data_IF_123282230214
#
_entry.id   IF_123282230214
#
_cell.length_a   1.000
_cell.length_b   1.000
_cell.length_c   1.000
_cell.angle_alpha   90.00
_cell.angle_beta   90.00
_cell.angle_gamma   90.00
#
_symmetry.space_group_name_H-M   'P 1'
#
loop_
_entity.id
_entity.type
_entity.pdbx_description
1 polymer ?
#
# COMPACT_ATOMS: atom_id res chain seq x y z
N UNK A 1 12.85 -21.79 -7.13
CA UNK A 1 11.42 -21.63 -7.59
C UNK A 1 10.83 -20.11 -6.87
N UNK A 2 10.61 -19.08 -8.01
CA UNK A 2 9.83 -17.78 -7.09
C UNK A 2 8.15 -18.30 -6.79
N UNK A 3 8.06 -18.60 -5.59
CA UNK A 3 6.44 -19.02 -5.58
C UNK A 3 5.47 -17.64 -6.20
N UNK A 4 4.26 -18.63 -6.39
CA UNK A 4 3.15 -18.12 -6.40
C UNK A 4 2.59 -16.68 -5.83
N UNK A 5 2.73 -16.86 -4.81
CA UNK A 5 2.97 -15.56 -3.67
C UNK A 5 3.82 -14.20 -4.08
N UNK A 6 4.80 -14.42 -4.84
CA UNK A 6 5.51 -13.45 -5.41
C UNK A 6 4.90 -12.94 -7.08
N UNK A 7 4.60 -13.80 -7.67
CA UNK A 7 3.40 -13.21 -8.56
C UNK A 7 2.17 -12.49 -8.60
N UNK A 8 1.42 -12.96 -6.98
CA UNK A 8 0.32 -12.21 -6.91
C UNK A 8 0.63 -11.12 -6.32
N UNK A 9 1.98 -10.74 -5.07
CA UNK A 9 2.24 -9.92 -4.46
C UNK A 9 2.12 -8.61 -5.62
N UNK A 10 2.66 -9.05 -6.62
CA UNK A 10 3.40 -8.06 -7.82
C UNK A 10 1.99 -7.41 -8.39
N UNK A 11 0.84 -8.58 -9.08
CA UNK A 11 -0.11 -8.58 -9.37
C UNK A 11 -1.47 -7.13 -8.57
N UNK A 12 -0.91 -7.43 -6.82
CA UNK A 12 -2.04 -6.92 -6.38
C UNK A 12 -1.38 -5.80 -6.34
N UNK A 13 -0.06 -5.63 -6.14
CA UNK A 13 0.79 -4.09 -5.71
C UNK A 13 0.49 -3.47 -7.13
N UNK A 14 0.09 -3.76 -8.56
CA UNK A 14 -0.17 -3.01 -9.89
C UNK A 14 -1.35 -2.73 -9.85
N UNK A 15 -2.45 -3.53 -9.05
CA UNK A 15 -4.22 -3.25 -9.00
C UNK A 15 -4.15 -2.35 -7.74
N UNK A 16 -3.43 -2.01 -6.94
CA UNK A 16 -3.02 -1.02 -6.13
C UNK A 16 -2.62 -0.15 -6.82
N UNK A 17 -1.52 0.10 -6.82
CA UNK A 17 -0.79 0.99 -7.95
C UNK A 17 -1.77 1.79 -9.23
N UNK A 18 -2.27 0.74 -9.79
CA UNK A 18 -3.48 1.72 -10.77
C UNK A 18 -4.98 2.71 -9.90
N UNK A 19 -4.61 2.04 -8.70
CA UNK A 19 -6.02 3.64 -8.06
C UNK A 19 -5.26 3.95 -7.06
N UNK A 20 -4.25 3.92 -6.67
CA UNK A 20 -3.76 5.34 -5.82
C UNK A 20 -2.35 5.63 -6.51
N UNK A 21 -2.16 6.61 -7.66
CA UNK A 21 -0.64 7.25 -7.79
C UNK A 21 -0.97 8.50 -7.14
N UNK A 22 0.11 7.93 -6.24
CA UNK A 22 1.05 9.56 -5.51
C UNK A 22 3.01 9.35 -5.80
N UNK A 23 2.45 10.68 -6.77
CA UNK A 23 3.99 11.04 -7.22
C UNK A 23 4.58 12.43 -6.40
N UNK A 24 6.31 11.49 -6.01
CA UNK A 24 6.91 13.07 -5.76
C UNK A 24 7.44 13.02 -6.38
N UNK A 25 7.96 14.56 -6.76
CA UNK A 25 8.85 15.03 -8.08
C UNK A 25 9.73 15.99 -6.97
N UNK A 26 11.41 15.29 -7.22
CA UNK A 26 12.34 15.42 -6.40
C UNK A 26 12.98 16.39 -7.43
N UNK A 27 13.72 17.65 -7.63
CA UNK A 27 14.75 17.94 -7.88
C UNK A 27 16.20 17.93 -7.04
N UNK A 28 16.95 17.55 -7.69
CA UNK A 28 18.58 17.20 -7.15
C UNK A 28 18.99 18.64 -8.15
N UNK A 29 19.38 19.46 -7.41
CA UNK A 29 20.50 20.29 -7.92
C UNK A 29 22.10 19.53 -6.87
N UNK A 30 23.16 19.06 -7.32
CA UNK A 30 24.41 18.74 -7.34
C UNK A 30 25.20 19.66 -7.50
N UNK A 31 25.88 20.32 -6.48
CA UNK A 31 26.85 21.49 -6.96
C UNK A 31 28.24 21.33 -7.24
N UNK A 32 28.95 21.65 -8.12
CA UNK A 32 30.29 21.77 -7.44
C UNK A 32 30.57 22.56 -7.56
N UNK A 33 30.64 23.46 -6.29
CA UNK A 33 31.77 24.74 -5.57
C UNK A 33 30.48 25.96 -6.28
N UNK A 34 30.56 26.74 -5.14
CA UNK A 34 29.66 28.29 -4.83
C UNK A 34 28.11 27.94 -4.26
N UNK A 35 27.63 29.06 -3.60
CA UNK A 35 26.29 29.42 -3.18
C UNK A 35 25.47 29.19 -3.63
N UNK A 36 24.87 27.67 -4.24
CA UNK A 36 23.46 27.75 -4.87
C UNK A 36 22.99 26.97 -4.28
N UNK A 37 21.75 27.75 -3.39
CA UNK A 37 20.64 26.87 -2.86
C UNK A 37 19.81 26.26 -3.80
N UNK A 38 20.45 24.91 -3.84
CA UNK A 38 18.82 24.44 -4.80
C UNK A 38 17.51 24.25 -4.04
N UNK A 39 16.44 24.15 -4.83
CA UNK A 39 15.40 24.42 -3.86
C UNK A 39 14.53 22.61 -4.34
N UNK A 40 14.20 22.45 -3.38
CA UNK A 40 13.29 20.60 -3.71
C UNK A 40 12.03 21.40 -3.43
N UNK A 41 11.11 20.59 -4.49
CA UNK A 41 9.74 20.81 -4.79
C UNK A 41 9.26 19.57 -4.37
N UNK A 42 8.81 19.25 -3.83
CA UNK A 42 7.84 17.68 -3.49
C UNK A 42 6.49 18.12 -3.88
N UNK A 43 5.76 17.60 -4.78
CA UNK A 43 4.09 17.71 -4.87
C UNK A 43 3.62 16.20 -4.88
N UNK A 44 2.59 16.21 -3.97
CA UNK A 44 1.86 14.96 -4.07
C UNK A 44 0.43 14.76 -4.90
N UNK A 45 0.27 13.87 -5.74
CA UNK A 45 -0.95 14.38 -6.33
C UNK A 45 -1.95 12.99 -6.58
N UNK A 46 -2.85 12.83 -5.80
CA UNK A 46 -4.07 12.27 -5.56
C UNK A 46 -4.69 11.22 -7.29
N UNK A 47 -4.72 10.15 -7.39
CA UNK A 47 -5.55 10.09 -8.81
C UNK A 47 -6.18 10.59 -9.63
N UNK A 48 -7.11 11.24 -8.51
CA UNK A 48 -8.17 12.13 -9.30
C UNK A 48 -8.16 13.35 -10.16
N UNK A 49 -6.50 13.95 -10.04
CA UNK A 49 -6.51 15.33 -10.61
C UNK A 49 -5.27 14.93 -11.66
N UNK A 50 -5.87 14.17 -12.41
CA UNK A 50 -4.76 13.97 -13.84
C UNK A 50 -4.28 14.97 -14.78
N UNK A 51 -5.01 16.04 -14.43
CA UNK A 51 -5.02 16.59 -15.61
C UNK A 51 -3.80 18.03 -14.66
N UNK A 52 -4.33 17.96 -13.45
CA UNK A 52 -3.38 18.64 -12.63
C UNK A 52 -2.11 18.43 -12.69
N UNK A 53 -1.51 16.95 -12.94
CA UNK A 53 -0.26 16.14 -13.02
C UNK A 53 0.40 16.48 -14.21
N UNK A 54 -0.81 16.11 -15.13
CA UNK A 54 -0.31 16.46 -16.79
C UNK A 54 0.52 17.73 -17.04
N UNK A 55 -0.44 18.87 -16.65
CA UNK A 55 -0.07 20.40 -16.34
C UNK A 55 1.24 20.42 -15.46
N UNK A 56 1.81 20.10 -14.71
CA UNK A 56 2.76 19.87 -14.25
C UNK A 56 3.76 19.45 -14.73
N UNK A 57 4.00 18.66 -15.89
CA UNK A 57 4.72 18.19 -16.39
C UNK A 57 5.05 18.48 -17.38
N UNK A 58 4.01 19.23 -18.30
CA UNK A 58 3.94 19.98 -19.51
C UNK A 58 4.99 21.19 -18.64
N UNK A 59 4.53 21.84 -17.51
CA UNK A 59 5.39 23.19 -17.05
C UNK A 59 7.04 23.05 -17.06
N UNK A 60 6.93 21.89 -15.71
CA UNK A 60 8.16 21.25 -15.65
C UNK A 60 9.12 20.68 -17.45
N UNK A 61 8.35 20.28 -18.51
CA UNK A 61 9.43 19.96 -19.69
C UNK A 61 9.52 21.41 -20.18
N UNK A 62 8.75 22.76 -20.21
CA UNK A 62 9.26 24.07 -20.87
C UNK A 62 10.07 24.36 -20.05
N UNK A 63 10.44 24.36 -18.56
CA UNK A 63 11.46 25.31 -18.06
C UNK A 63 13.20 24.63 -18.31
N UNK A 64 13.62 24.99 -18.82
CA UNK A 64 14.91 24.46 -18.77
C UNK A 64 15.69 24.27 -17.39
N UNK A 65 15.40 25.22 -16.67
CA UNK A 65 16.02 25.53 -15.17
C UNK A 65 15.78 24.43 -14.28
N UNK A 66 15.06 23.31 -14.79
CA UNK A 66 14.96 22.13 -13.98
C UNK A 66 15.87 21.28 -14.66
N UNK A 67 16.81 21.02 -13.71
CA UNK A 67 18.16 19.87 -14.60
C UNK A 67 17.66 18.49 -14.48
N UNK A 68 16.85 17.95 -13.41
CA UNK A 68 16.57 16.41 -13.23
C UNK A 68 15.16 16.24 -12.66
N UNK A 69 14.01 16.28 -13.04
CA UNK A 69 13.21 15.61 -13.07
C UNK A 69 12.97 14.08 -12.50
N UNK A 70 13.34 13.57 -11.08
CA UNK A 70 12.95 11.97 -10.37
C UNK A 70 11.49 12.03 -10.03
N UNK A 71 10.57 11.04 -10.75
CA UNK A 71 9.54 10.99 -10.11
C UNK A 71 9.78 9.48 -9.33
N UNK A 72 9.24 9.23 -8.39
CA UNK A 72 9.68 8.64 -7.15
C UNK A 72 8.14 8.05 -7.17
N UNK A 73 7.71 6.84 -7.13
CA UNK A 73 6.67 6.25 -6.42
C UNK A 73 6.63 4.68 -5.41
N UNK A 74 5.71 5.96 -4.97
CA UNK A 74 5.56 5.55 -3.43
C UNK A 74 4.28 4.92 -3.39
N UNK A 75 4.01 2.94 -3.97
CA UNK A 75 2.56 3.03 -3.98
C UNK A 75 2.31 2.91 -2.61
N UNK A 76 1.16 4.15 -2.28
CA UNK A 76 0.29 3.71 -0.50
C UNK A 76 -1.00 3.38 -0.64
N UNK A 77 -1.66 2.75 -0.08
CA UNK A 77 -3.35 2.44 0.03
C UNK A 77 -3.73 3.33 1.12
N UNK A 78 -4.32 4.38 0.78
CA UNK A 78 -4.97 4.76 2.27
C UNK A 78 -6.14 4.71 2.53
N UNK A 79 -6.91 4.48 3.51
CA UNK A 79 -8.26 3.48 3.75
C UNK A 79 -8.18 4.33 5.20
N UNK A 80 -9.38 5.34 5.60
CA UNK A 80 -9.94 5.99 6.58
C UNK A 80 -9.17 5.86 7.90
N UNK A 81 -7.60 6.39 7.89
CA UNK A 81 -7.16 6.62 8.82
C UNK A 81 -6.09 5.54 8.46
N UNK A 82 -6.11 4.39 8.24
CA UNK A 82 -4.93 3.27 7.84
C UNK A 82 -4.17 3.66 6.88
N UNK A 83 -2.86 3.56 6.30
CA UNK A 83 -1.85 4.22 5.08
C UNK A 83 -1.04 3.08 5.28
N UNK A 84 -0.92 2.28 4.18
CA UNK A 84 -0.17 1.26 3.51
C UNK A 84 0.57 1.29 2.56
N UNK A 85 2.05 1.61 3.32
CA UNK A 85 3.19 1.92 2.03
C UNK A 85 3.72 0.33 1.56
N UNK A 86 3.35 0.20 0.19
CA UNK A 86 3.92 -1.40 -0.32
C UNK A 86 5.17 -1.13 -0.82
N UNK A 87 6.18 -0.02 -0.74
CA UNK A 87 7.29 -0.07 -0.96
C UNK A 87 8.43 -0.67 0.26
N UNK A 88 8.01 0.43 1.05
CA UNK A 88 8.51 0.22 2.63
C UNK A 88 7.70 -1.18 3.63
N UNK A 89 6.87 -1.50 2.85
CA UNK A 89 6.01 -2.65 3.94
C UNK A 89 5.77 -1.89 5.17
N UNK A 90 5.24 -0.56 5.55
CA UNK A 90 4.73 0.09 6.17
C UNK A 90 3.43 0.50 6.69
N UNK A 91 3.05 0.37 8.12
CA UNK A 91 1.73 0.34 8.02
C UNK A 91 1.18 1.54 9.11
N UNK A 92 0.80 2.53 8.80
CA UNK A 92 0.30 3.79 9.89
C UNK A 92 -1.27 3.57 10.11
N UNK A 93 -1.81 3.60 11.02
CA UNK A 93 -3.06 4.04 11.53
C UNK A 93 -3.17 5.02 12.62
N UNK A 94 -3.51 6.06 12.06
CA UNK A 94 -4.32 7.12 12.57
C UNK A 94 -2.93 7.87 13.07
N UNK A 95 -2.15 7.97 12.15
CA UNK A 95 -0.39 8.81 12.39
C UNK A 95 0.17 7.46 13.04
N UNK A 96 0.31 6.58 14.16
CA UNK A 96 0.59 5.87 14.40
C UNK A 96 1.40 4.35 13.82
N UNK A 97 2.78 4.14 13.82
CA UNK A 97 3.03 2.95 13.37
C UNK A 97 2.71 1.77 13.77
N UNK A 98 2.63 1.12 12.85
CA UNK A 98 2.07 -0.36 13.85
C UNK A 98 3.24 -1.77 12.82
N UNK A 99 3.83 -2.55 13.66
CA UNK A 99 4.70 -3.26 13.60
C UNK A 99 3.50 -4.23 13.46
N UNK A 100 3.95 -5.00 12.17
CA UNK A 100 3.09 -6.39 11.61
C UNK A 100 4.57 -6.84 11.13
N UNK A 101 4.21 -8.61 11.63
CA UNK A 101 4.99 -9.83 11.13
C UNK A 101 4.99 -9.37 8.83
N UNK A 102 5.84 -10.72 8.59
CA UNK A 102 5.03 -10.62 7.17
C UNK A 102 4.04 -11.21 6.96
N UNK A 103 3.75 -12.19 7.50
CA UNK A 103 1.98 -12.44 7.40
C UNK A 103 1.11 -11.81 7.56
N UNK A 104 0.79 -11.34 8.92
CA UNK A 104 -0.22 -10.31 9.10
C UNK A 104 -0.09 -9.13 7.81
N UNK A 105 1.34 -8.58 7.63
CA UNK A 105 1.02 -7.35 6.60
C UNK A 105 0.34 -7.88 5.29
N UNK A 106 0.73 -9.09 4.72
CA UNK A 106 0.42 -9.68 3.38
C UNK A 106 -0.92 -10.40 3.97
N UNK A 107 -1.54 -10.31 4.94
CA UNK A 107 -2.83 -10.56 4.80
C UNK A 107 -3.31 -9.08 5.23
N UNK A 108 -3.02 -8.24 5.45
CA UNK A 108 -3.49 -6.54 5.91
C UNK A 108 -3.77 -6.53 4.12
N UNK A 109 -2.67 -6.14 3.45
CA UNK A 109 -2.63 -5.91 2.08
C UNK A 109 -3.69 -6.70 1.34
N UNK A 110 -3.99 -8.15 1.73
CA UNK A 110 -4.53 -8.62 0.68
C UNK A 110 -6.07 -8.15 0.57
N UNK A 111 -6.23 -8.49 2.29
CA UNK A 111 -7.52 -8.23 2.56
C UNK A 111 -8.37 -6.56 1.88
N UNK A 112 -7.43 -5.28 2.01
CA UNK A 112 -7.64 -4.35 1.89
C UNK A 112 -7.44 -3.98 0.21
N UNK A 113 -6.87 -4.49 -0.15
CA UNK A 113 -6.81 -4.41 -1.75
C UNK A 113 -8.51 -5.37 -2.71
N UNK A 114 -8.60 -6.08 -1.26
CA UNK A 114 -10.09 -6.64 -1.66
C UNK A 114 -11.56 -5.86 -1.01
N UNK A 115 -11.03 -4.83 -0.53
CA UNK A 115 -12.38 -4.03 0.55
C UNK A 115 -13.12 -4.31 -0.28
N UNK A 116 -14.24 -4.95 0.50
CA UNK A 116 -15.50 -4.93 0.64
C UNK A 116 -16.31 -6.55 -0.07
N UNK A 117 -15.18 -7.23 -0.40
CA UNK A 117 -15.55 -8.52 -0.75
C UNK A 117 -14.85 -9.79 0.24
N UNK A 118 -15.78 -10.57 0.26
CA UNK A 118 -15.26 -12.07 1.14
C UNK A 118 -14.17 -12.70 0.29
N UNK A 119 -13.21 -13.20 1.52
CA UNK A 119 -12.26 -13.82 0.62
C UNK A 119 -12.33 -14.97 1.45
N UNK A 120 -12.08 -16.11 1.00
CA UNK A 120 -12.53 -17.43 1.55
C UNK A 120 -11.18 -17.45 2.66
N UNK A 121 -11.09 -18.85 3.70
CA UNK A 121 -9.67 -19.24 4.53
C UNK A 121 -8.77 -19.70 3.27
N UNK A 122 -9.07 -20.49 2.51
CA UNK A 122 -8.50 -21.25 1.49
C UNK A 122 -7.79 -19.79 0.18
N UNK A 123 -8.74 -19.28 0.07
CA UNK A 123 -7.92 -18.16 -0.89
C UNK A 123 -6.98 -16.91 -0.41
N UNK A 124 -7.77 -17.34 1.68
CA UNK A 124 -6.08 -16.22 1.98
C UNK A 124 -5.03 -16.75 1.73
N UNK A 125 -5.06 -18.15 2.47
CA UNK A 125 -3.82 -19.35 2.78
C UNK A 125 -3.10 -18.93 1.32
N UNK A 126 -3.38 -19.32 0.29
CA UNK A 126 -3.37 -19.79 -1.02
C UNK A 126 -2.81 -18.79 -1.51
N UNK A 127 -3.03 -17.47 -1.20
CA UNK A 127 -2.21 -16.10 -1.65
C UNK A 127 -1.29 -15.57 -0.81
N UNK A 128 -1.17 -15.85 0.42
CA UNK A 128 -0.40 -15.98 1.18
C UNK A 128 0.85 -16.96 1.40
N UNK A 129 0.34 -18.00 1.82
CA UNK A 129 1.65 -19.04 1.69
C UNK A 129 1.97 -19.49 0.33
N UNK A 130 1.28 -19.19 -0.72
CA UNK A 130 1.56 -20.13 -1.97
C UNK A 130 1.68 -21.34 -1.97
N UNK A 131 0.92 -22.31 -0.76
CA UNK A 131 1.31 -23.50 -1.42
C UNK A 131 -0.39 -24.05 -0.91
N UNK A 132 -0.74 -24.93 -1.75
CA UNK A 132 -1.87 -25.42 -1.49
C UNK A 132 -2.26 -26.05 0.00
N UNK A 133 -3.57 -25.94 -0.24
CA UNK A 133 -4.10 -25.83 1.28
C UNK A 133 -3.76 -27.44 1.68
N UNK A 134 -3.87 -27.66 3.25
CA UNK A 134 -3.58 -28.93 3.51
C UNK A 134 -4.45 -28.93 5.00
N UNK A 135 -5.73 -28.44 5.04
CA UNK A 135 -6.49 -28.42 5.97
C UNK A 135 -7.15 -28.15 7.07
N UNK A 136 -5.97 -27.34 7.69
CA UNK A 136 -5.50 -26.28 8.55
C UNK A 136 -5.68 -24.89 8.43
N UNK A 137 -6.10 -24.10 6.69
CA UNK A 137 -6.31 -23.28 6.66
C UNK A 137 -7.22 -21.78 7.65
N UNK A 138 -8.37 -22.42 8.34
CA UNK A 138 -9.59 -22.03 9.21
C UNK A 138 -8.45 -21.32 10.15
N UNK A 139 -7.71 -22.19 10.95
CA UNK A 139 -7.06 -22.17 12.42
C UNK A 139 -6.27 -21.46 11.89
N UNK A 140 -4.99 -21.47 11.12
CA UNK A 140 -3.59 -20.74 10.73
C UNK A 140 -4.08 -19.06 10.60
N UNK A 141 -5.19 -18.88 9.74
CA UNK A 141 -5.68 -17.83 9.06
C UNK A 141 -6.22 -16.85 10.27
N UNK A 142 -7.61 -17.52 11.15
CA UNK A 142 -8.06 -17.41 12.05
C UNK A 142 -6.95 -16.79 13.22
N UNK A 143 -5.31 -17.50 13.31
CA UNK A 143 -4.90 -16.97 14.45
C UNK A 143 -3.81 -15.82 13.95
N UNK A 144 -3.78 -15.42 12.55
CA UNK A 144 -3.00 -14.14 12.36
C UNK A 144 -3.63 -12.76 11.95
N UNK A 145 -5.55 -13.45 11.89
CA UNK A 145 -6.35 -12.27 11.93
C UNK A 145 -6.55 -12.12 13.24
N UNK A 146 -6.17 -12.84 14.12
CA UNK A 146 -6.53 -12.18 15.98
C UNK A 146 -5.80 -11.32 16.06
N UNK A 147 -4.46 -11.66 15.68
CA UNK A 147 -3.20 -10.84 16.24
C UNK A 147 -3.27 -9.96 15.31
N UNK A 148 -3.58 -9.45 13.99
CA UNK A 148 -3.88 -8.06 12.86
C UNK A 148 -5.00 -7.43 14.01
N UNK A 149 -6.14 -7.80 14.27
CA UNK A 149 -6.90 -7.12 14.80
C UNK A 149 -6.58 -6.80 16.17
N UNK A 150 -5.67 -7.27 17.34
CA UNK A 150 -4.83 -6.92 18.14
C UNK A 150 -3.82 -5.45 18.60
N UNK A 151 -2.90 -5.69 16.78
CA UNK A 151 -2.39 -4.28 16.65
C UNK A 151 -3.07 -3.53 15.93
N UNK A 152 -4.10 -3.54 15.52
CA UNK A 152 -4.93 -2.25 14.46
C UNK A 152 -5.91 -2.20 15.34
N UNK A 153 -5.90 -2.49 16.72
CA UNK A 153 -6.94 -1.83 17.41
C UNK A 153 -7.45 -0.48 18.23
N UNK A 154 -7.75 0.33 16.98
CA UNK A 154 -8.00 1.75 18.00
C UNK A 154 -9.61 2.02 17.81
N UNK A 155 -9.83 3.00 19.30
CA UNK A 155 -10.74 3.00 18.96
C UNK A 155 -11.44 4.26 18.29
N UNK A 156 -10.99 4.55 17.27
CA UNK A 156 -11.05 5.78 16.78
C UNK A 156 -10.97 5.20 15.26
N UNK A 157 -10.74 3.79 14.60
CA UNK A 157 -10.60 2.99 13.53
C UNK A 157 -11.57 2.90 12.78
N UNK A 158 -12.13 3.66 11.57
CA UNK A 158 -13.13 4.12 10.82
C UNK A 158 -13.29 2.43 9.64
N UNK A 159 -12.63 1.64 10.12
CA UNK A 159 -11.87 0.52 9.37
C UNK A 159 -12.33 -0.78 10.36
N UNK A 160 -12.76 -2.08 9.71
CA UNK A 160 -13.11 -3.43 10.33
C UNK A 160 -12.22 -4.64 9.09
N UNK A 161 -12.12 -5.64 10.20
CA UNK A 161 -11.56 -6.63 9.33
C UNK A 161 -12.61 -7.64 9.73
N UNK A 162 -13.83 -8.17 9.23
CA UNK A 162 -15.19 -9.01 9.52
C UNK A 162 -14.64 -10.52 9.17
N UNK A 163 -15.35 -11.34 10.41
CA UNK A 163 -15.42 -12.89 10.24
C UNK A 163 -16.99 -12.96 9.69
N UNK A 164 -16.92 -13.31 8.59
CA UNK A 164 -18.00 -14.19 7.49
C UNK A 164 -18.15 -15.54 8.27
N UNK A 165 -19.09 -16.30 8.98
CA UNK A 165 -19.10 -17.19 9.52
C UNK A 165 -18.85 -18.27 8.75
N UNK A 166 -18.13 -19.61 8.80
CA UNK A 166 -17.65 -20.43 7.90
C UNK A 166 -17.16 -20.24 6.71
N UNK A 167 -17.22 -19.39 6.02
CA UNK A 167 -16.24 -18.75 4.85
C UNK A 167 -15.21 -17.96 4.79
N UNK A 168 -14.66 -16.92 5.79
CA UNK A 168 -13.82 -16.09 5.51
C UNK A 168 -13.32 -15.21 6.49
N UNK A 169 -12.96 -13.80 5.91
CA UNK A 169 -12.78 -12.63 6.39
C UNK A 169 -13.15 -11.25 5.32
N UNK A 170 -13.42 -10.20 5.37
CA UNK A 170 -13.84 -9.20 4.81
C UNK A 170 -13.52 -8.02 5.08
N UNK A 171 -12.43 -6.95 4.48
CA UNK A 171 -11.99 -6.08 4.98
C UNK A 171 -13.43 -4.87 4.25
N UNK A 172 -13.48 -3.62 5.61
CA UNK A 172 -14.39 -2.56 5.63
C UNK A 172 -14.19 -1.86 5.81
N UNK A 173 -14.19 -0.45 5.13
CA UNK A 173 -13.59 0.64 5.42
C UNK A 173 -14.75 2.17 5.22
N UNK A 174 -15.33 2.48 6.08
CA UNK A 174 -15.96 3.77 5.47
C UNK A 174 -16.04 4.75 4.59
#
# INVERSE_FOLDING_TARGET
SRGLGDVYKRQLMNRIISRNKSYVVQDKKTNQGGDNIGRIVIMEFKTQDSTAFDDMLAFVKQHPDFEKLEISYEPTLSLSGLEINLSRRRVINNGQEIELTVKEYDILCLLAANKGRVLTYEQIYDKVWGEISAGNEKDTVGFYIRNLRKKLCDTNSHFSIDSVREIGYRFNSQ
#
